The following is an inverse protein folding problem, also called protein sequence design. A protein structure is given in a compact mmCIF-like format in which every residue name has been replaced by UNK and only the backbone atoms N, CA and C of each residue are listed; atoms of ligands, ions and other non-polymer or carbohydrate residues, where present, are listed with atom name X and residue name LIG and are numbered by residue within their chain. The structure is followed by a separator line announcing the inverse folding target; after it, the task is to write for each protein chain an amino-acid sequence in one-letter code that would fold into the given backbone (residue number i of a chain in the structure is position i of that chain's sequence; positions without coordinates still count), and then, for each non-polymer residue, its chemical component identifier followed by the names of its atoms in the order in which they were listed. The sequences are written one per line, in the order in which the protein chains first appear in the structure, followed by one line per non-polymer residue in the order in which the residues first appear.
data_IF_144735090729
#
_entry.id   IF_144735090729
#
_cell.length_a   1.000
_cell.length_b   1.000
_cell.length_c   1.000
_cell.angle_alpha   90.00
_cell.angle_beta   90.00
_cell.angle_gamma   90.00
#
_symmetry.space_group_name_H-M   'P 1'
#
loop_
_entity.id
_entity.type
_entity.pdbx_description
1 polymer ?
#
# COMPACT_ATOMS: atom_id res chain seq x y z
N UNK A 1 -40.92 -37.71 -30.21
CA UNK A 1 -40.11 -38.90 -31.00
C UNK A 1 -39.52 -38.37 -32.06
N UNK A 2 -37.39 -38.67 -31.35
CA UNK A 2 -36.77 -38.01 -32.54
C UNK A 2 -36.56 -38.47 -33.01
N UNK A 3 -36.40 -37.70 -34.10
CA UNK A 3 -36.32 -38.60 -35.32
C UNK A 3 -34.61 -39.69 -35.53
N UNK A 4 -34.60 -40.95 -35.49
CA UNK A 4 -33.62 -41.62 -35.23
C UNK A 4 -33.20 -41.99 -36.87
N UNK A 5 -33.70 -41.26 -37.58
CA UNK A 5 -32.90 -41.67 -39.21
C UNK A 5 -31.90 -40.29 -39.36
N UNK A 6 -32.38 -38.62 -38.44
CA UNK A 6 -31.57 -37.65 -38.55
C UNK A 6 -30.94 -37.73 -37.86
N UNK A 7 -30.21 -38.38 -36.25
CA UNK A 7 -29.53 -38.58 -35.74
C UNK A 7 -28.39 -39.61 -36.19
N UNK A 8 -28.64 -40.41 -37.12
CA UNK A 8 -27.90 -41.26 -37.62
C UNK A 8 -26.71 -40.84 -38.75
N UNK A 9 -27.56 -39.85 -39.59
CA UNK A 9 -26.75 -38.85 -40.35
C UNK A 9 -26.33 -37.95 -40.09
N UNK A 10 -26.30 -37.37 -39.22
CA UNK A 10 -25.41 -36.26 -38.35
C UNK A 10 -23.98 -37.24 -37.82
N UNK A 11 -24.21 -38.38 -37.08
CA UNK A 11 -23.16 -39.04 -36.63
C UNK A 11 -22.27 -39.74 -37.69
N UNK A 12 -22.92 -39.89 -38.85
CA UNK A 12 -22.01 -40.26 -40.06
C UNK A 12 -21.33 -39.28 -40.91
N UNK A 13 -22.17 -38.05 -41.31
CA UNK A 13 -21.21 -37.00 -41.33
C UNK A 13 -19.97 -36.23 -40.90
N UNK A 14 -20.25 -36.06 -39.28
CA UNK A 14 -19.18 -35.89 -38.18
C UNK A 14 -17.83 -37.34 -38.59
N UNK A 15 -18.05 -37.90 -38.35
CA UNK A 15 -17.36 -39.70 -38.82
C UNK A 15 -16.67 -38.52 -40.16
N UNK A 16 -17.32 -38.98 -40.84
CA UNK A 16 -16.55 -38.36 -42.02
C UNK A 16 -15.80 -37.57 -42.39
N UNK A 17 -15.66 -36.09 -41.84
CA UNK A 17 -15.38 -34.82 -41.67
C UNK A 17 -14.13 -35.25 -40.49
N UNK A 18 -14.19 -35.68 -39.70
CA UNK A 18 -13.17 -36.12 -38.54
C UNK A 18 -12.32 -36.66 -39.20
N UNK A 19 -12.83 -38.30 -40.35
CA UNK A 19 -11.57 -38.68 -41.07
C UNK A 19 -11.08 -38.12 -42.32
N UNK A 20 -11.71 -36.51 -42.30
CA UNK A 20 -10.79 -36.05 -43.45
C UNK A 20 -9.68 -35.12 -42.78
N UNK A 21 -10.01 -34.47 -42.02
CA UNK A 21 -9.34 -33.64 -41.12
C UNK A 21 -8.00 -34.48 -40.54
N UNK A 22 -8.15 -35.93 -40.02
CA UNK A 22 -7.41 -36.60 -39.35
C UNK A 22 -6.40 -36.77 -40.85
N UNK A 23 -7.21 -37.29 -41.97
CA UNK A 23 -5.89 -37.38 -42.90
C UNK A 23 -5.53 -36.37 -43.84
N UNK A 24 -5.30 -35.51 -43.40
CA UNK A 24 -5.15 -33.96 -43.66
C UNK A 24 -4.07 -33.19 -43.22
N UNK A 25 -2.80 -33.36 -43.30
CA UNK A 25 -1.60 -32.48 -42.85
C UNK A 25 -1.85 -31.16 -42.48
N UNK A 26 -2.31 -30.49 -43.73
CA UNK A 26 -2.79 -28.92 -43.46
C UNK A 26 -4.01 -28.60 -42.33
N UNK A 27 -5.12 -29.24 -42.72
CA UNK A 27 -5.99 -28.97 -41.69
C UNK A 27 -5.11 -29.41 -40.33
N UNK A 28 -4.68 -30.19 -39.49
CA UNK A 28 -3.37 -30.45 -38.54
C UNK A 28 -3.29 -29.19 -38.03
N UNK A 29 -2.28 -28.68 -39.25
CA UNK A 29 -1.35 -27.38 -39.12
C UNK A 29 -2.50 -26.14 -38.54
N UNK A 30 -3.45 -26.02 -39.29
CA UNK A 30 -4.23 -24.72 -39.05
C UNK A 30 -5.12 -25.30 -37.86
N UNK A 31 -5.28 -26.41 -37.53
CA UNK A 31 -6.03 -26.71 -35.47
C UNK A 31 -4.93 -26.59 -34.87
N UNK A 32 -3.71 -26.66 -34.85
CA UNK A 32 -2.44 -26.66 -34.05
C UNK A 32 -2.65 -24.86 -33.85
N UNK A 33 -2.21 -24.73 -35.10
CA UNK A 33 -2.20 -23.04 -34.96
C UNK A 33 -3.58 -22.08 -34.27
N UNK A 34 -4.63 -22.90 -34.45
CA UNK A 34 -5.70 -21.98 -33.64
C UNK A 34 -5.98 -21.83 -32.55
N UNK A 35 -5.35 -23.20 -32.34
CA UNK A 35 -5.90 -23.89 -30.71
C UNK A 35 -4.39 -23.13 -29.94
N UNK A 36 -3.08 -23.29 -30.60
CA UNK A 36 -1.98 -23.03 -29.68
C UNK A 36 -1.87 -21.24 -29.57
N UNK A 37 -1.96 -20.61 -30.53
CA UNK A 37 -2.00 -19.13 -30.53
C UNK A 37 -2.63 -18.30 -29.44
N UNK A 38 -4.19 -18.35 -29.71
CA UNK A 38 -4.86 -18.43 -28.60
C UNK A 38 -4.54 -18.38 -27.33
N UNK A 39 -4.14 -19.47 -26.97
CA UNK A 39 -3.52 -20.65 -25.49
C UNK A 39 -2.51 -19.81 -24.87
N UNK A 40 -1.45 -19.54 -25.96
CA UNK A 40 -0.24 -18.43 -25.43
C UNK A 40 -0.71 -17.31 -25.32
N UNK A 41 -1.09 -16.59 -26.50
CA UNK A 41 -1.84 -15.29 -26.00
C UNK A 41 -2.44 -14.78 -24.25
N UNK A 42 -3.42 -16.15 -23.94
CA UNK A 42 -4.58 -15.83 -22.68
C UNK A 42 -3.11 -15.98 -21.81
N UNK A 43 -2.21 -17.07 -22.40
CA UNK A 43 -1.38 -17.87 -20.74
C UNK A 43 -0.09 -16.44 -20.43
N UNK A 44 0.48 -16.23 -21.78
CA UNK A 44 1.02 -14.66 -21.38
C UNK A 44 0.52 -13.50 -20.99
N UNK A 45 -0.91 -13.38 -21.23
CA UNK A 45 -1.72 -11.91 -20.34
C UNK A 45 -2.04 -12.79 -18.87
N UNK A 46 -2.35 -13.92 -18.65
CA UNK A 46 -2.71 -14.59 -17.57
C UNK A 46 -1.20 -13.92 -16.36
N UNK A 47 -0.08 -14.67 -17.26
CA UNK A 47 1.34 -14.57 -16.67
C UNK A 47 1.74 -13.53 -15.90
N UNK A 48 1.57 -12.03 -17.32
CA UNK A 48 1.89 -10.70 -16.95
C UNK A 48 1.47 -10.36 -15.67
N UNK A 49 -0.37 -10.48 -15.98
CA UNK A 49 -1.12 -9.89 -15.00
C UNK A 49 -1.27 -11.01 -13.25
N UNK A 50 -0.15 -12.00 -13.20
CA UNK A 50 -0.91 -12.97 -12.76
C UNK A 50 -0.33 -12.12 -10.64
N UNK A 51 0.53 -11.50 -10.81
CA UNK A 51 0.70 -10.36 -9.26
C UNK A 51 1.31 -9.22 -10.02
N UNK A 52 0.29 -8.31 -10.69
CA UNK A 52 1.03 -7.02 -10.68
C UNK A 52 1.28 -6.00 -9.37
N UNK A 53 1.11 -7.28 -8.22
CA UNK A 53 1.75 -6.66 -6.80
C UNK A 53 2.99 -6.93 -6.54
N UNK A 54 3.41 -7.94 -6.89
CA UNK A 54 4.65 -8.15 -6.58
C UNK A 54 6.11 -7.32 -6.73
N UNK A 55 5.84 -6.50 -8.19
CA UNK A 55 6.94 -5.73 -8.39
C UNK A 55 6.69 -4.65 -7.71
N UNK A 56 6.02 -4.35 -7.00
CA UNK A 56 5.49 -2.92 -6.17
C UNK A 56 6.77 -2.47 -5.46
N UNK A 57 7.57 -3.16 -5.00
CA UNK A 57 8.84 -2.65 -4.28
C UNK A 57 10.04 -1.83 -5.55
N UNK A 58 9.29 -1.94 -6.65
CA UNK A 58 10.25 -0.86 -7.70
C UNK A 58 9.66 0.36 -7.71
N UNK A 59 8.25 0.35 -7.03
CA UNK A 59 7.61 1.78 -7.14
C UNK A 59 7.89 2.95 -6.60
N UNK A 60 8.47 3.70 -7.26
CA UNK A 60 9.34 4.78 -6.46
C UNK A 60 8.20 5.86 -5.97
N UNK A 61 7.72 6.01 -4.51
CA UNK A 61 7.27 6.77 -3.94
C UNK A 61 7.55 7.80 -3.14
N UNK A 62 7.60 8.79 -3.18
CA UNK A 62 8.54 10.43 -2.44
C UNK A 62 7.54 10.37 -1.21
N UNK A 63 8.09 10.77 0.02
CA UNK A 63 8.13 10.87 1.11
C UNK A 63 8.51 12.03 1.80
N UNK A 64 7.82 13.04 2.09
CA UNK A 64 8.27 14.14 2.86
C UNK A 64 7.76 14.50 4.04
N UNK A 65 8.74 14.94 5.15
CA UNK A 65 7.81 15.44 6.24
C UNK A 65 8.20 17.12 6.26
N UNK A 66 6.92 18.22 6.90
CA UNK A 66 7.32 18.87 7.40
C UNK A 66 6.81 19.24 8.72
N UNK A 67 6.84 18.21 9.64
CA UNK A 67 6.62 18.26 10.61
C UNK A 67 7.37 19.40 11.83
N UNK A 68 6.85 20.03 12.38
CA UNK A 68 7.64 20.79 13.72
C UNK A 68 7.21 19.88 14.63
N UNK A 69 7.01 18.45 15.12
CA UNK A 69 7.04 18.16 16.63
C UNK A 69 5.54 18.64 17.36
N UNK A 70 5.23 17.82 18.43
CA UNK A 70 4.71 18.83 19.72
C UNK A 70 5.34 19.15 20.54
N UNK A 71 4.91 20.32 21.04
CA UNK A 71 5.90 20.40 22.43
C UNK A 71 4.45 21.19 22.99
N UNK A 72 4.23 20.55 23.95
CA UNK A 72 3.18 20.61 25.06
C UNK A 72 3.42 19.94 26.69
N UNK A 73 1.94 20.54 27.60
CA UNK A 73 2.01 20.49 28.77
C UNK A 73 2.02 18.39 28.99
N UNK A 74 1.44 17.65 27.73
CA UNK A 74 1.47 16.26 28.06
C UNK A 74 2.88 15.40 28.32
N UNK A 75 3.77 15.88 27.28
CA UNK A 75 4.94 15.18 28.10
C UNK A 75 6.33 16.34 27.82
N UNK A 76 7.46 15.83 28.80
CA UNK A 76 8.13 16.88 28.54
C UNK A 76 9.35 16.72 27.83
N UNK A 77 9.31 15.69 26.69
CA UNK A 77 9.99 15.48 25.60
C UNK A 77 9.10 15.95 24.01
N UNK A 78 9.99 16.58 23.51
CA UNK A 78 9.64 16.56 21.77
C UNK A 78 9.19 15.66 21.46
N UNK A 79 7.79 15.70 20.63
CA UNK A 79 7.48 14.38 20.40
C UNK A 79 6.89 14.77 18.88
N UNK A 80 7.99 14.31 17.62
CA UNK A 80 8.13 14.39 16.47
C UNK A 80 7.46 13.06 15.72
N UNK A 81 6.13 12.89 15.74
CA UNK A 81 5.47 11.82 15.16
C UNK A 81 5.85 11.37 14.03
N UNK A 82 5.79 12.65 13.11
CA UNK A 82 6.53 12.61 11.38
C UNK A 82 7.88 11.95 11.19
N UNK A 83 8.89 12.17 12.37
CA UNK A 83 9.96 11.98 11.72
C UNK A 83 10.29 10.28 12.24
N UNK A 84 9.09 9.87 13.37
CA UNK A 84 8.95 8.46 13.85
C UNK A 84 8.66 8.25 12.30
N UNK A 85 7.13 8.59 12.07
CA UNK A 85 6.73 7.79 10.87
C UNK A 85 7.66 7.52 9.80
N UNK A 86 8.75 8.60 9.16
CA UNK A 86 9.77 8.28 8.03
C UNK A 86 10.35 7.27 8.73
N UNK A 87 11.07 6.76 9.72
CA UNK A 87 12.36 6.18 10.53
C UNK A 87 11.27 4.88 10.27
N UNK A 88 10.07 4.63 10.23
CA UNK A 88 9.50 3.14 10.83
C UNK A 88 9.32 3.31 8.63
N UNK A 89 8.93 4.06 7.75
CA UNK A 89 9.19 3.63 6.51
C UNK A 89 10.50 3.47 5.99
N UNK A 90 11.07 3.82 6.63
CA UNK A 90 12.80 3.12 5.56
C UNK A 90 13.15 1.92 5.92
N UNK A 91 12.29 1.21 7.22
CA UNK A 91 12.30 -0.58 7.28
C UNK A 91 11.30 -0.99 6.31
N UNK A 92 10.59 -0.79 6.02
CA UNK A 92 9.53 -0.80 5.24
C UNK A 92 9.53 -0.96 3.66
N UNK A 93 9.42 -2.21 3.19
CA UNK A 93 9.97 -3.16 1.86
C UNK A 93 8.64 -2.93 0.90
N UNK A 94 7.35 -2.33 1.71
CA UNK A 94 6.08 -2.38 0.72
C UNK A 94 6.54 -1.76 -0.58
N UNK A 95 7.14 -0.75 -0.51
CA UNK A 95 7.33 0.25 -1.92
C UNK A 95 8.72 0.52 -1.47
N UNK A 96 9.43 1.60 -2.82
CA UNK A 96 10.26 1.78 -2.81
C UNK A 96 10.45 3.64 -2.20
N UNK A 97 10.47 3.61 -1.11
CA UNK A 97 10.09 4.83 -0.01
C UNK A 97 11.92 5.64 -0.67
N UNK A 98 10.84 6.74 -1.39
CA UNK A 98 12.38 7.95 -1.73
C UNK A 98 12.34 9.18 -0.22
N UNK A 99 12.96 9.27 0.40
CA UNK A 99 13.26 10.57 1.37
C UNK A 99 13.47 12.08 0.66
N UNK A 100 12.10 12.76 0.46
CA UNK A 100 13.19 14.14 -0.09
C UNK A 100 12.53 15.20 0.80
N UNK A 101 13.05 16.54 -0.32
CA UNK A 101 12.07 17.83 0.21
C UNK A 101 10.22 17.51 -0.52
N UNK A 102 9.33 18.19 0.16
CA UNK A 102 7.96 18.62 -0.21
C UNK A 102 8.37 19.12 -1.63
N UNK A 103 8.53 19.85 -2.15
CA UNK A 103 9.21 20.76 -3.56
C UNK A 103 9.60 19.76 -4.41
N UNK A 104 10.42 18.43 -3.70
CA UNK A 104 11.21 18.04 -5.01
C UNK A 104 10.06 16.82 -4.63
N UNK A 105 9.47 15.94 -4.00
CA UNK A 105 8.54 15.51 -3.85
C UNK A 105 7.44 15.27 -4.59
N UNK A 106 7.08 16.55 -4.78
CA UNK A 106 5.50 17.35 -5.82
C UNK A 106 6.75 17.50 -7.20
N UNK A 107 7.35 17.70 -7.47
CA UNK A 107 8.21 17.85 -8.75
C UNK A 107 8.47 16.18 -9.60
N UNK A 108 8.90 15.70 -8.49
CA UNK A 108 9.22 14.50 -9.15
C UNK A 108 7.77 13.67 -9.80
N UNK A 109 6.57 13.66 -8.72
CA UNK A 109 5.32 13.16 -9.14
C UNK A 109 5.22 13.87 -10.35
N UNK A 110 5.39 14.93 -10.82
CA UNK A 110 4.69 16.18 -12.31
C UNK A 110 5.63 15.96 -12.94
N UNK A 111 6.95 15.27 -13.47
CA UNK A 111 7.77 14.78 -14.23
C UNK A 111 7.47 13.29 -14.43
N UNK A 112 7.05 12.75 -13.56
CA UNK A 112 6.97 10.91 -13.48
C UNK A 112 8.46 10.45 -13.12
N UNK A 113 8.91 10.87 -11.94
CA UNK A 113 10.33 10.27 -11.51
C UNK A 113 9.62 8.98 -10.36
N UNK A 114 8.56 9.24 -9.60
CA UNK A 114 7.95 9.29 -8.48
C UNK A 114 6.45 8.88 -9.18
N UNK A 115 5.74 7.95 -9.01
CA UNK A 115 4.38 7.08 -8.85
C UNK A 115 3.42 7.94 -7.98
N UNK A 116 4.24 8.82 -6.68
CA UNK A 116 3.11 9.28 -5.89
C UNK A 116 4.30 10.04 -4.70
N UNK A 117 3.58 11.01 -4.19
CA UNK A 117 4.46 11.88 -3.55
C UNK A 117 3.51 11.96 -1.79
N UNK A 118 3.87 11.36 -0.73
CA UNK A 118 2.99 11.60 0.46
C UNK A 118 3.92 12.77 1.16
N UNK A 119 3.14 13.92 1.72
CA UNK A 119 3.68 15.07 2.83
C UNK A 119 3.09 14.81 3.51
N UNK A 120 3.70 14.91 4.88
CA UNK A 120 3.27 15.19 6.39
C UNK A 120 3.22 16.44 6.89
N UNK A 121 1.82 17.42 6.95
CA UNK A 121 2.44 18.72 7.29
C UNK A 121 2.37 19.02 8.31
N UNK A 122 2.86 20.75 8.50
CA UNK A 122 3.47 20.93 9.62
C UNK A 122 2.84 20.72 10.96
N UNK A 123 1.71 20.47 11.08
CA UNK A 123 0.81 20.64 12.42
C UNK A 123 0.39 18.89 12.42
N UNK A 124 1.36 17.63 11.91
CA UNK A 124 1.01 16.60 11.80
C UNK A 124 0.62 15.99 13.64
N UNK A 125 1.83 16.18 14.17
CA UNK A 125 2.14 15.82 15.70
C UNK A 125 1.30 15.88 16.30
N UNK A 126 1.07 18.11 16.41
CA UNK A 126 0.11 18.46 16.88
C UNK A 126 -1.12 17.84 17.26
N UNK A 127 -1.84 17.90 15.55
CA UNK A 127 -3.07 17.70 15.77
C UNK A 127 -3.68 15.75 15.91
N UNK A 128 -2.51 15.50 15.92
CA UNK A 128 -2.40 13.93 16.18
C UNK A 128 -2.68 14.02 17.75
N UNK A 129 -1.69 14.87 18.69
CA UNK A 129 -1.96 15.00 20.18
C UNK A 129 -3.25 15.57 20.66
N UNK A 130 -3.71 16.28 19.38
CA UNK A 130 -5.12 16.81 19.83
C UNK A 130 -6.17 16.16 20.71
N UNK A 131 -5.79 14.54 20.13
CA UNK A 131 -6.67 13.82 20.44
C UNK A 131 -6.73 13.50 22.41
N UNK A 132 -5.92 14.19 22.96
CA UNK A 132 -5.84 14.06 24.22
C UNK A 132 -6.33 15.70 24.89
N UNK A 133 -6.81 16.43 24.10
CA UNK A 133 -7.44 17.53 24.32
C UNK A 133 -9.04 18.34 24.04
N UNK A 134 -9.26 19.01 24.51
CA UNK A 134 -11.17 18.96 24.10
C UNK A 134 -11.07 19.61 23.14
N UNK A 135 -10.25 19.79 22.41
CA UNK A 135 -10.01 20.19 21.12
C UNK A 135 -9.60 19.40 20.22
N UNK A 136 -10.38 18.63 19.49
CA UNK A 136 -9.51 17.76 18.54
C UNK A 136 -9.53 18.34 17.55
N UNK A 137 -8.04 18.42 16.54
CA UNK A 137 -7.68 18.26 15.40
C UNK A 137 -7.80 17.16 14.60
N UNK A 138 -7.69 17.11 13.39
CA UNK A 138 -7.99 15.86 12.69
C UNK A 138 -6.63 16.52 11.71
N UNK A 139 -5.64 15.15 11.79
CA UNK A 139 -4.53 15.25 10.93
C UNK A 139 -4.78 14.50 10.16
N UNK A 140 -4.10 15.35 8.58
CA UNK A 140 -4.86 14.71 7.20
C UNK A 140 -3.01 14.62 6.83
N UNK A 141 -2.77 13.95 5.90
CA UNK A 141 -1.66 13.63 5.06
C UNK A 141 -1.90 14.18 3.68
N UNK A 142 -1.00 14.60 3.07
CA UNK A 142 -1.42 15.77 1.51
C UNK A 142 -0.63 14.22 0.72
N UNK A 143 -1.55 14.21 -0.43
CA UNK A 143 -1.28 12.87 -1.32
C UNK A 143 -1.29 13.37 -2.81
N UNK A 144 0.12 13.50 -3.42
CA UNK A 144 0.00 13.65 -5.06
C UNK A 144 0.02 12.20 -5.80
N UNK A 145 -0.11 12.22 -6.75
CA UNK A 145 -0.41 11.16 -8.05
C UNK A 145 -0.57 11.88 -9.33
N UNK A 146 0.31 11.34 -9.70
CA UNK A 146 0.56 11.44 -11.21
C UNK A 146 -0.70 10.35 -11.76
N UNK A 147 -1.97 10.81 -12.03
CA UNK A 147 -3.06 9.93 -12.83
C UNK A 147 -2.47 9.89 -14.01
N UNK A 148 -1.82 10.63 -15.22
CA UNK A 148 -1.92 10.96 -16.47
C UNK A 148 -1.20 9.72 -17.07
N UNK A 149 -0.31 8.94 -16.41
CA UNK A 149 0.88 7.86 -16.90
C UNK A 149 0.45 6.89 -16.78
N UNK A 150 -0.35 6.25 -15.29
CA UNK A 150 -0.97 4.68 -15.41
C UNK A 150 -2.22 4.33 -14.81
N UNK A 151 -2.81 3.52 -15.45
CA UNK A 151 -4.40 2.77 -15.41
C UNK A 151 -4.22 2.25 -13.47
N UNK A 152 -2.80 2.04 -13.47
CA UNK A 152 -2.61 0.84 -12.30
C UNK A 152 -2.10 1.96 -10.80
N UNK A 153 -2.66 3.19 -11.43
CA UNK A 153 -1.61 4.36 -10.51
C UNK A 153 -3.11 3.87 -9.21
N UNK A 154 -4.19 4.11 -9.03
CA UNK A 154 -5.44 4.25 -7.99
C UNK A 154 -5.05 3.09 -7.19
N UNK A 155 -4.49 1.78 -7.76
CA UNK A 155 -4.78 0.58 -6.99
C UNK A 155 -3.01 0.50 -6.04
N UNK A 156 -2.19 1.18 -6.65
CA UNK A 156 -0.81 1.46 -5.93
C UNK A 156 -0.81 2.78 -5.07
N UNK A 157 -1.86 3.24 -5.23
CA UNK A 157 -2.43 4.47 -4.29
C UNK A 157 -2.91 3.74 -2.67
N UNK A 158 -4.21 2.87 -3.27
CA UNK A 158 -4.72 1.89 -1.85
C UNK A 158 -3.16 1.60 -1.33
N UNK A 159 -2.86 0.47 -1.86
CA UNK A 159 -1.39 -0.20 -1.15
C UNK A 159 -0.54 1.00 -0.33
N UNK A 160 -0.04 1.55 -0.89
CA UNK A 160 0.86 2.94 -0.70
C UNK A 160 0.61 3.35 0.58
N UNK A 161 -1.11 4.01 0.65
CA UNK A 161 -1.77 4.92 1.51
C UNK A 161 -1.80 3.99 2.95
N UNK A 162 -2.55 2.69 2.84
CA UNK A 162 -2.50 1.23 3.63
C UNK A 162 -1.20 1.32 4.25
N UNK A 163 -0.02 1.05 3.68
CA UNK A 163 1.48 0.54 4.07
C UNK A 163 1.40 1.72 4.92
N UNK A 164 1.40 3.37 5.08
CA UNK A 164 1.76 4.59 5.55
C UNK A 164 0.58 4.35 6.66
N UNK A 165 -0.66 4.60 6.47
CA UNK A 165 -1.50 4.38 7.49
C UNK A 165 -1.22 3.29 8.52
N UNK A 166 -0.85 2.24 8.09
CA UNK A 166 -0.58 1.23 9.09
C UNK A 166 1.07 1.31 10.04
N UNK A 167 1.42 2.44 9.51
CA UNK A 167 3.01 2.53 10.05
C UNK A 167 2.51 4.04 11.28
N UNK A 168 1.95 4.99 10.59
CA UNK A 168 1.36 6.12 11.53
C UNK A 168 0.54 5.24 12.53
N UNK A 169 -0.23 4.11 12.27
CA UNK A 169 -1.35 3.89 13.65
C UNK A 169 -0.24 2.80 14.77
N UNK A 170 0.51 2.17 14.02
CA UNK A 170 1.90 1.51 15.00
C UNK A 170 2.86 2.85 15.38
N UNK A 171 3.26 3.70 15.37
CA UNK A 171 4.01 4.93 15.73
C UNK A 171 3.17 5.82 16.38
N UNK A 172 1.88 6.03 16.13
CA UNK A 172 1.04 7.03 17.28
C UNK A 172 0.70 5.94 18.46
N UNK A 173 0.50 4.63 18.43
CA UNK A 173 0.24 3.51 19.50
C UNK A 173 1.36 3.75 20.31
N UNK A 174 2.53 3.37 19.68
CA UNK A 174 4.05 3.33 20.56
C UNK A 174 4.24 4.56 21.33
N UNK A 175 3.66 5.68 20.39
CA UNK A 175 3.90 7.24 21.03
C UNK A 175 3.34 6.93 22.12
N UNK A 176 1.91 6.57 22.15
CA UNK A 176 1.07 6.49 23.17
C UNK A 176 1.45 6.54 24.61
N UNK A 177 1.64 4.98 24.50
CA UNK A 177 2.37 3.53 25.40
C UNK A 177 3.51 4.61 26.11
N UNK A 178 4.76 5.28 25.25
CA UNK A 178 5.49 5.88 25.94
C UNK A 178 5.31 7.11 26.80
N UNK A 179 4.04 7.85 26.65
CA UNK A 179 3.88 8.92 27.00
C UNK A 179 3.14 8.06 28.45
N UNK A 180 2.49 7.33 28.55
CA UNK A 180 1.58 6.85 29.49
C UNK A 180 2.16 6.29 30.14
N UNK A 181 3.25 5.68 29.96
CA UNK A 181 4.60 5.01 30.72
C UNK A 181 5.37 6.02 31.63
N UNK A 182 5.91 7.42 30.71
CA UNK A 182 6.34 8.65 31.25
C UNK A 182 5.90 9.12 32.55
N UNK A 183 4.27 9.21 32.31
CA UNK A 183 3.63 9.48 33.11
C UNK A 183 3.09 8.62 34.37
N UNK A 184 2.78 7.34 34.18
CA UNK A 184 2.89 6.35 35.58
C UNK A 184 4.74 6.22 36.13
N UNK A 185 5.19 6.25 35.66
CA UNK A 185 6.54 6.46 36.42
C UNK A 185 6.68 7.70 36.99
N UNK A 186 6.36 8.76 36.95
CA UNK A 186 6.25 10.21 37.55
C UNK A 186 5.38 10.18 38.10
N UNK A 187 4.48 9.57 38.29
CA UNK A 187 3.91 9.36 39.61
C UNK A 187 4.23 8.67 40.42
N UNK A 188 4.34 7.37 40.31
CA UNK A 188 5.00 6.74 40.91
C UNK A 188 6.52 7.06 41.77
N UNK A 189 7.41 7.74 41.21
CA UNK A 189 8.82 8.55 41.71
C UNK A 189 7.97 9.47 42.70
N UNK A 190 7.05 10.13 42.28
CA UNK A 190 6.47 11.31 43.14
C UNK A 190 5.96 11.09 44.62
N UNK A 191 4.97 9.35 44.52
CA UNK A 191 4.59 8.74 45.73
C UNK A 191 5.81 8.55 46.82
N UNK A 192 6.71 7.67 45.86
CA UNK A 192 8.08 7.37 46.90
C UNK A 192 8.72 8.39 47.41
N UNK A 193 9.05 9.82 46.85
CA UNK A 193 9.21 10.74 47.33
C UNK A 193 8.33 11.15 48.89
N UNK A 194 7.15 11.39 48.76
CA UNK A 194 6.39 11.67 49.42
C UNK A 194 5.84 10.31 50.50
N UNK A 195 6.17 9.56 50.53
CA UNK A 195 6.30 8.17 51.65
C UNK A 195 7.90 8.43 52.52
N UNK A 196 8.41 8.60 51.47
CA UNK A 196 10.20 9.10 52.14
C UNK A 196 9.97 10.24 53.30
N UNK A 197 9.71 11.40 52.57
CA UNK A 197 9.43 12.19 53.73
C UNK A 197 8.29 12.16 54.71
N UNK A 198 7.51 11.58 55.09
CA UNK A 198 6.67 10.89 55.91
C UNK A 198 7.35 9.94 56.66
N UNK A 199 8.34 9.49 56.51
CA UNK A 199 9.33 8.54 57.78
C UNK A 199 10.76 9.54 58.29
N UNK A 200 10.53 10.48 57.63
CA UNK A 200 11.76 11.60 58.00
C UNK A 200 11.40 12.38 58.79
N UNK A 201 10.30 12.73 59.22
CA UNK A 201 9.85 13.69 60.55
C UNK A 201 9.58 12.94 61.36
#
# INVERSE_FOLDING_TARGET
MVDKKGSLNICKIIKGDFDKIRNNTIAWIVIIGLTIVPSLYAWFNIAASWDPYSNTGNLKVAVASEDIGYEGDLTSMNLNIGDRVLSSLRENDALNWVFTSKEDAIQGVKDGSYYAALVIPKSFSRDMMSFFTPDVHRSELIYFLNEKENAIAPKITDKGASAVKNQIDAVFARSVAEIVFEIASGISSLMEKGDADKYMN
#
